data_IF_560460510232
#
_entry.id   IF_560460510232
#
_cell.length_a   1.000
_cell.length_b   1.000
_cell.length_c   1.000
_cell.angle_alpha   90.00
_cell.angle_beta   90.00
_cell.angle_gamma   90.00
#
_symmetry.space_group_name_H-M   'P 1'
#
loop_
_entity.id
_entity.type
_entity.pdbx_description
1 polymer ?
#
# COMPACT_ATOMS: atom_id res chain seq x y z
N UNK A 1 20.70 6.56 11.26
CA UNK A 1 19.08 5.80 10.39
C UNK A 1 19.64 6.06 9.21
N UNK A 2 19.28 4.62 8.46
CA UNK A 2 19.83 4.54 7.00
C UNK A 2 19.68 5.77 6.36
N UNK A 3 18.80 6.93 6.08
CA UNK A 3 17.96 7.85 5.27
C UNK A 3 18.74 8.71 5.48
N UNK A 4 19.93 9.12 5.78
CA UNK A 4 20.47 10.51 6.29
C UNK A 4 19.96 12.21 5.30
N UNK A 5 19.37 11.89 3.73
CA UNK A 5 18.84 12.90 3.46
C UNK A 5 17.35 13.38 3.88
N UNK A 6 16.52 12.23 4.98
CA UNK A 6 15.24 12.65 5.09
C UNK A 6 15.05 13.12 6.32
N UNK A 7 13.56 13.71 6.81
CA UNK A 7 13.97 14.07 8.32
C UNK A 7 13.71 12.77 9.27
N UNK A 8 14.15 12.89 10.39
CA UNK A 8 13.83 11.66 11.36
C UNK A 8 12.99 11.27 11.27
N UNK A 9 11.26 12.26 11.42
CA UNK A 9 9.82 11.52 11.07
C UNK A 9 9.99 10.52 9.67
N UNK A 10 10.17 10.75 8.44
CA UNK A 10 10.25 10.05 7.50
C UNK A 10 11.06 8.31 7.21
N UNK A 11 12.02 8.93 8.27
CA UNK A 11 13.04 7.49 8.51
C UNK A 11 12.22 6.60 9.04
N UNK A 12 11.31 6.98 10.74
CA UNK A 12 10.65 6.05 11.35
C UNK A 12 9.74 5.88 10.44
N UNK A 13 8.93 6.63 9.72
CA UNK A 13 7.57 5.78 8.73
C UNK A 13 8.24 5.20 7.74
N UNK A 14 9.32 5.18 6.87
CA UNK A 14 9.93 4.23 6.04
C UNK A 14 10.41 2.91 6.39
N UNK A 15 10.56 3.02 8.14
CA UNK A 15 11.09 2.01 8.80
C UNK A 15 9.93 0.96 9.29
N UNK A 16 9.21 1.56 9.89
CA UNK A 16 8.13 0.79 9.97
C UNK A 16 7.17 0.35 8.85
N UNK A 17 7.13 0.91 8.03
CA UNK A 17 6.24 0.79 6.79
C UNK A 17 6.89 -0.89 6.37
N UNK A 18 8.21 -1.14 6.23
CA UNK A 18 8.71 -2.28 6.14
C UNK A 18 8.22 -3.94 6.99
N UNK A 19 8.12 -2.83 8.21
CA UNK A 19 7.30 -3.80 9.22
C UNK A 19 5.78 -4.29 8.73
N UNK A 20 5.22 -3.35 8.76
CA UNK A 20 3.52 -3.08 8.19
C UNK A 20 3.43 -3.60 6.95
N UNK A 21 4.14 -3.51 6.32
CA UNK A 21 3.83 -4.91 5.16
C UNK A 21 3.71 -6.37 4.79
N UNK A 22 4.81 -6.54 5.98
CA UNK A 22 4.81 -7.59 6.17
C UNK A 22 3.45 -8.35 6.66
N UNK A 23 2.98 -7.50 7.98
CA UNK A 23 1.76 -7.63 8.11
C UNK A 23 0.48 -7.99 7.17
N UNK A 24 1.00 -6.65 6.36
CA UNK A 24 -0.19 -6.56 5.11
C UNK A 24 -0.20 -8.31 4.53
N UNK A 25 0.84 -8.35 4.31
CA UNK A 25 0.90 -10.05 3.46
C UNK A 25 0.54 -11.11 4.23
N UNK A 26 0.63 -10.96 5.58
CA UNK A 26 0.18 -12.32 6.64
C UNK A 26 -1.54 -11.66 6.56
N UNK A 27 -1.70 -10.82 6.29
CA UNK A 27 -3.57 -10.59 6.82
C UNK A 27 -4.04 -10.81 5.10
N UNK A 28 -3.34 -10.54 3.77
CA UNK A 28 -4.01 -11.27 3.04
C UNK A 28 -4.13 -13.01 2.46
N UNK A 29 -2.98 -13.02 3.49
CA UNK A 29 -3.00 -14.88 3.46
C UNK A 29 -4.00 -15.66 4.01
N UNK A 30 -4.13 -14.74 5.35
CA UNK A 30 -5.33 -15.41 6.87
C UNK A 30 -6.30 -14.90 6.51
N UNK A 31 -6.58 -13.32 6.15
CA UNK A 31 -7.88 -12.59 6.46
C UNK A 31 -7.79 -12.17 5.41
N UNK A 32 -7.99 -12.57 3.87
CA UNK A 32 -8.05 -11.88 2.56
C UNK A 32 -8.75 -10.57 2.69
N UNK A 33 -10.09 -10.06 3.06
CA UNK A 33 -10.59 -8.95 3.01
C UNK A 33 -9.88 -8.01 3.93
N UNK A 34 -9.56 -8.14 5.27
CA UNK A 34 -8.93 -7.89 5.63
C UNK A 34 -7.15 -7.21 5.79
N UNK A 35 -6.72 -7.81 4.81
CA UNK A 35 -5.75 -7.82 4.40
C UNK A 35 -5.68 -6.80 2.94
N UNK A 36 -6.65 -7.11 2.04
CA UNK A 36 -7.38 -5.59 1.13
C UNK A 36 -6.90 -4.21 1.33
N UNK A 37 -7.85 -4.37 2.87
CA UNK A 37 -8.36 -2.88 3.69
C UNK A 37 -6.86 -2.51 4.20
N UNK A 38 -5.98 -3.26 4.62
CA UNK A 38 -4.79 -2.58 5.29
C UNK A 38 -3.91 -2.29 4.03
N UNK A 39 -3.68 -3.26 3.00
CA UNK A 39 -2.53 -2.57 1.67
C UNK A 39 -3.04 -1.51 0.73
N UNK A 40 -4.49 -1.59 0.86
CA UNK A 40 -4.86 0.08 0.27
C UNK A 40 -4.33 0.80 1.14
N UNK A 41 -4.55 0.88 2.48
CA UNK A 41 -4.47 2.32 3.45
C UNK A 41 -2.87 2.15 3.22
N UNK A 42 -1.88 1.19 3.36
CA UNK A 42 -0.54 1.39 3.38
C UNK A 42 -0.31 1.84 1.87
N UNK A 43 -0.33 1.61 0.90
CA UNK A 43 -0.48 2.19 -0.61
C UNK A 43 -0.75 3.83 -0.43
N UNK A 44 -1.97 4.14 0.00
CA UNK A 44 -2.06 5.71 -0.06
C UNK A 44 -1.65 5.99 1.07
N UNK A 45 -1.11 6.16 1.88
CA UNK A 45 -0.39 6.50 2.85
C UNK A 45 0.99 6.66 2.22
N UNK A 46 1.48 5.52 1.46
CA UNK A 46 3.07 5.56 1.21
C UNK A 46 2.71 7.04 -0.14
N UNK A 47 2.04 6.99 -0.68
CA UNK A 47 2.23 7.97 -1.84
C UNK A 47 1.78 9.40 -1.20
N UNK A 48 1.02 9.38 -0.45
CA UNK A 48 1.06 10.69 0.22
C UNK A 48 2.46 11.33 1.18
N UNK A 49 2.87 10.53 1.71
CA UNK A 49 4.02 10.89 2.29
C UNK A 49 5.50 11.00 1.34
N UNK A 50 5.30 10.53 0.03
CA UNK A 50 5.93 10.32 -0.92
C UNK A 50 5.83 11.58 -1.83
N UNK A 51 5.00 12.09 -2.15
CA UNK A 51 4.20 13.38 -2.62
C UNK A 51 4.07 14.09 -1.47
N UNK A 52 4.17 14.20 0.13
CA UNK A 52 4.73 15.40 0.52
C UNK A 52 6.20 15.57 0.77
N UNK A 53 7.08 14.64 0.38
CA UNK A 53 8.24 14.26 0.36
C UNK A 53 8.98 14.95 -0.41
N UNK A 54 8.31 15.00 -1.65
CA UNK A 54 8.66 15.84 -3.36
C UNK A 54 8.66 16.76 -3.28
N UNK A 55 7.47 16.89 -2.89
CA UNK A 55 7.04 18.91 -3.18
C UNK A 55 7.49 19.61 -1.66
N UNK A 56 7.30 19.25 -0.65
CA UNK A 56 7.52 19.73 0.87
C UNK A 56 9.69 20.20 0.95
N UNK A 57 9.92 18.80 0.47
CA UNK A 57 11.35 18.67 1.23
C UNK A 57 12.12 18.32 -0.45
N UNK A 58 12.02 18.46 -1.97
CA UNK A 58 12.27 18.03 -2.61
C UNK A 58 13.59 17.22 -2.72
N UNK A 59 13.51 16.23 -1.94
CA UNK A 59 14.83 15.25 -1.26
C UNK A 59 14.08 14.03 -2.58
N UNK A 60 13.11 13.92 -2.70
CA UNK A 60 12.87 12.92 -4.12
C UNK A 60 13.05 13.79 -5.60
N UNK A 61 14.01 13.36 -6.03
CA UNK A 61 14.15 14.34 -7.53
C UNK A 61 12.90 13.54 -8.87
N UNK A 62 12.54 12.03 -8.57
CA UNK A 62 12.72 11.06 -9.13
C UNK A 62 10.70 11.20 -9.36
N UNK A 63 10.01 12.44 -10.28
CA UNK A 63 9.02 12.42 -10.76
C UNK A 63 8.46 10.82 -11.03
N UNK A 64 9.01 10.12 -11.96
CA UNK A 64 8.57 8.68 -12.22
C UNK A 64 8.56 7.48 -10.96
N UNK A 65 9.03 7.86 -10.08
CA UNK A 65 8.85 6.77 -9.17
C UNK A 65 7.23 7.10 -8.19
N UNK A 66 7.10 8.28 -8.30
CA UNK A 66 5.54 9.04 -7.80
C UNK A 66 4.70 8.29 -8.88
N UNK A 67 4.45 8.62 -10.51
CA UNK A 67 3.60 8.17 -11.22
C UNK A 67 3.65 6.58 -10.97
N UNK A 68 4.57 5.62 -11.02
CA UNK A 68 4.56 4.24 -10.87
C UNK A 68 4.17 3.53 -9.81
N UNK A 69 4.18 4.57 -8.32
CA UNK A 69 3.50 4.44 -6.99
C UNK A 69 1.85 4.75 -7.24
N UNK A 70 1.39 5.51 -7.89
CA UNK A 70 0.00 5.72 -8.22
C UNK A 70 -0.37 4.83 -8.93
N UNK A 71 0.53 4.84 -9.98
CA UNK A 71 -0.32 3.28 -10.72
C UNK A 71 -0.32 2.00 -10.29
N UNK A 72 0.63 1.93 -9.67
CA UNK A 72 0.47 0.60 -8.50
C UNK A 72 -0.88 1.02 -7.56
N UNK A 73 -1.47 1.58 -6.95
CA UNK A 73 -2.29 1.92 -6.09
C UNK A 73 -3.46 1.80 -6.76
N UNK A 74 -3.69 2.01 -7.77
CA UNK A 74 -4.65 2.39 -8.81
C UNK A 74 -4.80 0.89 -9.53
N UNK A 75 -3.64 0.03 -9.73
CA UNK A 75 -3.53 -1.56 -10.02
C UNK A 75 -4.18 -2.24 -8.32
N UNK A 76 -3.72 -1.98 -6.84
CA UNK A 76 -4.45 -2.76 -5.83
C UNK A 76 -6.09 -2.21 -5.53
N UNK A 77 -6.41 -1.14 -6.18
CA UNK A 77 -7.85 -0.95 -6.01
C UNK A 77 -8.29 -1.78 -6.76
N UNK A 78 -8.26 -1.77 -8.38
CA UNK A 78 -8.56 -2.97 -9.00
C UNK A 78 -8.78 -4.28 -8.65
N UNK A 79 -7.69 -4.54 -8.56
CA UNK A 79 -7.54 -6.05 -8.17
C UNK A 79 -8.54 -6.18 -6.70
N UNK A 80 -8.56 -5.47 -5.56
CA UNK A 80 -9.14 -5.45 -4.80
C UNK A 80 -10.61 -6.01 -5.23
N UNK A 81 -11.47 -5.30 -5.75
CA UNK A 81 -13.00 -4.85 -6.27
C UNK A 81 -13.08 -6.18 -6.85
N UNK A 82 -11.93 -6.71 -7.31
CA UNK A 82 -12.34 -8.19 -8.21
C UNK A 82 -11.89 -9.04 -7.31
N UNK A 83 -10.97 -9.33 -6.11
CA UNK A 83 -10.94 -10.49 -5.29
C UNK A 83 -11.57 -10.35 -4.05
N UNK A 84 -12.61 -9.06 -4.01
CA UNK A 84 -13.45 -8.71 -2.90
C UNK A 84 -15.07 -9.79 -3.22
N UNK A 85 -15.54 -9.49 -4.77
CA UNK A 85 -16.17 -10.02 -5.50
C UNK A 85 -15.94 -11.69 -5.24
N UNK A 86 -14.77 -12.30 -5.65
CA UNK A 86 -14.65 -13.99 -5.81
C UNK A 86 -15.14 -14.85 -4.37
N UNK A 87 -15.32 -14.15 -2.87
CA UNK A 87 -16.23 -14.68 -2.01
C UNK A 87 -17.77 -14.85 -1.97
N UNK A 88 -18.07 -14.00 -3.06
CA UNK A 88 -19.80 -13.83 -2.91
C UNK A 88 -19.87 -15.16 -4.14
N UNK A 89 -19.31 -15.37 -4.70
CA UNK A 89 -19.68 -16.20 -6.00
C UNK A 89 -19.50 -18.08 -5.31
N UNK A 90 -18.50 -17.77 -4.66
CA UNK A 90 -18.26 -19.26 -3.80
C UNK A 90 -19.42 -19.95 -2.98
N UNK A 91 -19.89 -18.78 -2.46
CA UNK A 91 -21.45 -18.61 -1.52
C UNK A 91 -22.60 -19.17 -2.22
N UNK A 92 -22.91 -18.70 -3.65
CA UNK A 92 -23.68 -19.12 -4.74
C UNK A 92 -23.85 -20.39 -5.32
N UNK A 93 -22.38 -21.03 -5.17
CA UNK A 93 -22.76 -22.19 -5.89
C UNK A 93 -22.63 -23.41 -4.67
N UNK A 94 -22.63 -23.07 -3.38
CA UNK A 94 -22.33 -24.47 -2.32
C UNK A 94 -24.08 -24.26 -1.99
N UNK A 95 -24.73 -23.85 -2.68
CA UNK A 95 -26.47 -23.81 -2.27
C UNK A 95 -27.45 -24.93 -3.14
N UNK A 96 -26.83 -25.21 -4.64
CA UNK A 96 -27.57 -26.23 -5.38
C UNK A 96 -26.63 -27.33 -4.50
#
# INVERSE_FOLDING_TARGET
MPYKFAPEWVNIYWTALAVIDIVAVYLLIKWRNAGLVLTLVIMLSDVAINSVAFYLLNVLSDSSALQLQTLFLGFCIGSSIWLWQSKSKANVVNVT
#
